data_IF_647646036199
#
_entry.id   IF_647646036199
#
_cell.length_a   1.000
_cell.length_b   1.000
_cell.length_c   1.000
_cell.angle_alpha   90.00
_cell.angle_beta   90.00
_cell.angle_gamma   90.00
#
_symmetry.space_group_name_H-M   'P 1'
#
loop_
_entity.id
_entity.type
_entity.pdbx_description
1 polymer ?
#
# COMPACT_ATOMS: atom_id res chain seq x y z
N UNK A 1 49.37 -6.59 -1.94
CA UNK A 1 48.89 -7.02 -1.00
C UNK A 1 47.64 -5.75 -0.86
N UNK A 2 46.88 -5.63 -1.72
CA UNK A 2 45.49 -4.35 -0.87
C UNK A 2 43.92 -4.82 -2.49
N UNK A 3 43.20 -5.55 -2.00
CA UNK A 3 41.90 -5.62 -2.74
C UNK A 3 40.94 -6.31 -1.70
N UNK A 4 40.85 -5.46 -1.08
CA UNK A 4 39.09 -5.59 -0.20
C UNK A 4 38.30 -4.57 0.05
N UNK A 5 37.78 -3.48 -0.47
CA UNK A 5 37.14 -2.38 -0.44
C UNK A 5 36.17 -2.05 -2.21
N UNK A 6 35.55 -2.86 -2.79
CA UNK A 6 34.76 -2.99 -3.56
C UNK A 6 33.35 -3.78 -3.70
N UNK A 7 33.62 -4.80 -2.82
CA UNK A 7 31.90 -5.46 -2.73
C UNK A 7 31.01 -5.05 -1.63
N UNK A 8 31.56 -4.16 -0.24
CA UNK A 8 30.10 -3.64 0.39
C UNK A 8 29.95 -2.36 -0.19
N UNK A 9 29.92 -1.70 -0.91
CA UNK A 9 28.93 -0.90 -1.20
C UNK A 9 27.82 -1.32 -2.63
N UNK A 10 28.14 -2.10 -3.45
CA UNK A 10 27.35 -2.89 -4.67
C UNK A 10 26.43 -3.61 -3.33
N UNK A 11 26.57 -4.11 -2.79
CA UNK A 11 25.41 -4.85 -1.68
C UNK A 11 24.95 -4.49 -1.33
N UNK A 12 24.80 -3.53 -0.55
CA UNK A 12 23.93 -2.34 0.27
C UNK A 12 22.50 -1.55 -0.94
N UNK A 13 23.80 -1.19 -2.10
CA UNK A 13 22.48 -0.65 -3.12
C UNK A 13 21.68 -1.79 -4.23
N UNK A 14 21.94 -3.04 -3.92
CA UNK A 14 21.05 -4.24 -4.46
C UNK A 14 20.04 -4.22 -3.26
N UNK A 15 20.36 -4.43 -2.40
CA UNK A 15 19.19 -4.56 -1.39
C UNK A 15 18.16 -3.52 -1.42
N UNK A 16 18.54 -1.91 -1.31
CA UNK A 16 17.65 -1.12 -1.56
C UNK A 16 17.04 -1.00 -2.76
N UNK A 17 17.58 -1.00 -3.98
CA UNK A 17 17.19 -1.53 -5.19
C UNK A 17 15.51 -2.74 -4.58
N UNK A 18 15.61 -4.15 -4.63
CA UNK A 18 15.29 -4.68 -4.36
C UNK A 18 13.71 -4.84 -4.07
N UNK A 19 14.44 -3.60 -2.41
CA UNK A 19 12.98 -3.55 -1.49
C UNK A 19 12.06 -2.18 -2.21
N UNK A 20 12.83 -1.29 -3.08
CA UNK A 20 12.39 -0.03 -3.04
C UNK A 20 11.44 -0.70 -4.78
N UNK A 21 11.97 -1.83 -5.39
CA UNK A 21 11.02 -2.83 -6.73
C UNK A 21 9.80 -3.33 -5.97
N UNK A 22 10.12 -4.18 -4.67
CA UNK A 22 9.15 -5.27 -3.88
C UNK A 22 8.11 -4.08 -3.51
N UNK A 23 8.51 -3.03 -2.94
CA UNK A 23 7.54 -1.88 -2.38
C UNK A 23 6.69 -1.19 -3.71
N UNK A 24 7.39 -0.69 -4.70
CA UNK A 24 6.25 -0.27 -5.69
C UNK A 24 5.75 -0.87 -6.77
N UNK A 25 6.16 -2.28 -6.52
CA UNK A 25 4.96 -3.52 -7.24
C UNK A 25 3.74 -3.68 -6.19
N UNK A 26 4.14 -3.53 -5.23
CA UNK A 26 3.16 -3.86 -3.74
C UNK A 26 2.31 -2.68 -4.21
N UNK A 27 2.74 -1.39 -4.12
CA UNK A 27 1.98 -0.18 -4.13
C UNK A 27 1.08 -0.26 -5.76
N UNK A 28 1.77 -1.12 -6.45
CA UNK A 28 0.92 -1.22 -8.07
C UNK A 28 -0.12 -2.24 -7.96
N UNK A 29 0.11 -3.37 -7.05
CA UNK A 29 -0.67 -4.59 -6.75
C UNK A 29 -2.11 -3.95 -6.33
N UNK A 30 -1.64 -3.01 -4.89
CA UNK A 30 -2.97 -2.40 -4.01
C UNK A 30 -3.74 -1.47 -4.64
N UNK A 31 -2.92 -0.60 -5.42
CA UNK A 31 -3.51 0.25 -6.61
C UNK A 31 -4.44 -0.03 -7.68
N UNK A 32 -3.69 -1.16 -8.35
CA UNK A 32 -4.52 -1.99 -8.80
C UNK A 32 -6.10 -2.92 -8.46
N UNK A 33 -5.76 -3.58 -8.00
CA UNK A 33 -7.05 -3.98 -6.84
C UNK A 33 -7.94 -3.25 -6.34
N UNK A 34 -7.53 -2.22 -5.73
CA UNK A 34 -8.83 -1.28 -5.12
C UNK A 34 -9.74 -0.86 -6.27
N UNK A 35 -8.82 -0.15 -7.61
CA UNK A 35 -9.32 0.64 -8.74
C UNK A 35 -10.19 -0.85 -9.15
N UNK A 36 -10.00 -1.83 -9.44
CA UNK A 36 -11.20 -2.97 -9.51
C UNK A 36 -11.87 -3.42 -8.95
N UNK A 37 -12.06 -2.82 -8.05
CA UNK A 37 -13.08 -3.06 -6.82
C UNK A 37 -14.21 -2.14 -6.93
N UNK A 38 -13.44 -1.11 -6.68
CA UNK A 38 -14.34 0.65 -6.81
C UNK A 38 -15.27 -0.15 -8.35
N UNK A 39 -14.44 -0.47 -9.43
CA UNK A 39 -15.30 -0.40 -10.64
C UNK A 39 -16.37 -1.71 -10.45
N UNK A 40 -16.15 -2.74 -9.78
CA UNK A 40 -17.15 -3.87 -9.62
C UNK A 40 -18.10 -3.91 -8.71
N UNK A 41 -17.79 -3.10 -7.79
CA UNK A 41 -18.82 -2.66 -6.29
C UNK A 41 -18.41 -4.14 -5.51
N UNK A 42 -17.06 -4.43 -5.21
CA UNK A 42 -16.78 -5.35 -4.85
C UNK A 42 -15.97 -5.04 -3.15
N UNK A 43 -16.05 -5.64 -1.83
CA UNK A 43 -15.92 -5.15 -0.67
C UNK A 43 -14.19 -5.77 -0.53
N UNK A 44 -13.19 -5.26 0.10
CA UNK A 44 -12.05 -5.90 0.08
C UNK A 44 -12.24 -5.72 1.70
N UNK A 45 -11.42 -6.66 2.07
CA UNK A 45 -10.35 -6.39 3.53
C UNK A 45 -9.21 -5.79 3.35
N UNK A 46 -8.53 -5.16 4.40
CA UNK A 46 -7.71 -4.48 4.26
C UNK A 46 -6.39 -4.41 5.87
N UNK A 47 -5.46 -4.79 5.81
CA UNK A 47 -4.53 -4.64 7.25
C UNK A 47 -4.28 -3.17 6.71
N UNK A 48 -5.06 -2.48 7.53
CA UNK A 48 -4.17 -0.80 7.46
C UNK A 48 -3.73 -0.20 9.22
N UNK A 49 -2.17 0.38 8.85
CA UNK A 49 -1.66 1.28 10.02
C UNK A 49 -1.54 2.63 10.24
N UNK A 50 -2.50 3.04 10.76
CA UNK A 50 -2.55 4.43 11.21
C UNK A 50 -1.44 5.00 11.63
N UNK A 51 -1.24 6.33 11.20
CA UNK A 51 0.05 6.76 11.80
C UNK A 51 0.33 6.72 13.20
N UNK A 52 -0.47 6.51 13.95
CA UNK A 52 -0.27 6.70 15.45
C UNK A 52 -0.80 5.61 15.96
N UNK A 53 -0.98 4.65 15.48
CA UNK A 53 -2.46 3.64 16.11
C UNK A 53 -1.80 2.41 15.40
N UNK A 54 -1.95 1.04 16.17
CA UNK A 54 -1.76 -0.45 15.78
C UNK A 54 -2.69 -0.29 14.57
N UNK A 55 -1.60 -1.80 13.83
CA UNK A 55 -2.53 -2.12 12.69
C UNK A 55 -4.01 -2.83 12.92
N UNK A 56 -4.88 -2.41 11.93
CA UNK A 56 -6.37 -2.73 12.24
C UNK A 56 -6.97 -2.99 11.02
N UNK A 57 -7.54 -4.14 11.11
CA UNK A 57 -8.20 -5.08 9.99
C UNK A 57 -9.83 -4.03 9.54
N UNK A 58 -10.05 -3.77 8.52
CA UNK A 58 -11.10 -3.31 8.15
C UNK A 58 -11.70 -3.79 6.75
N UNK A 59 -13.01 -3.97 6.98
CA UNK A 59 -13.71 -3.99 5.51
C UNK A 59 -14.17 -2.97 4.70
N UNK A 60 -14.04 -2.86 3.35
CA UNK A 60 -14.31 -1.47 3.22
C UNK A 60 -15.02 -2.14 2.03
N UNK A 61 -15.74 -0.38 1.03
CA UNK A 61 -16.37 -0.60 -0.54
C UNK A 61 -15.34 0.57 -0.70
N UNK A 62 -14.69 0.06 -1.73
CA UNK A 62 -13.95 0.92 -2.60
C UNK A 62 -14.46 2.10 -3.42
N UNK A 63 -14.87 3.40 -3.23
CA UNK A 63 -15.22 4.00 -4.13
C UNK A 63 -14.54 4.52 -5.89
N UNK A 64 -13.38 4.99 -5.27
CA UNK A 64 -12.61 5.66 -6.21
C UNK A 64 -11.00 5.41 -5.53
N UNK A 65 -9.90 5.53 -6.46
CA UNK A 65 -8.09 5.61 -6.09
C UNK A 65 -7.98 6.84 -6.52
N UNK A 66 -7.47 7.71 -6.10
CA UNK A 66 -6.79 8.93 -6.30
C UNK A 66 -5.21 9.27 -5.79
N UNK A 67 -4.95 9.90 -6.83
CA UNK A 67 -3.49 10.58 -6.51
C UNK A 67 -3.81 12.09 -5.82
N UNK A 68 -2.96 12.17 -4.62
CA UNK A 68 -3.07 13.82 -4.07
C UNK A 68 -2.56 14.91 -4.69
N UNK A 69 -2.29 15.98 -4.16
CA UNK A 69 -1.19 17.10 -4.69
C UNK A 69 -0.20 16.69 -4.75
N UNK A 70 0.42 16.31 -3.14
CA UNK A 70 1.68 15.94 -2.90
C UNK A 70 2.05 14.31 -3.38
N UNK A 71 1.28 14.00 -3.87
CA UNK A 71 1.86 12.56 -5.08
C UNK A 71 1.51 11.15 -3.96
N UNK A 72 0.97 11.39 -2.64
CA UNK A 72 0.37 10.17 -2.31
C UNK A 72 -0.79 10.05 -2.71
N UNK A 73 -1.18 8.49 -2.54
CA UNK A 73 -2.11 7.76 -3.05
C UNK A 73 -3.10 7.02 -2.16
N UNK A 74 -4.44 7.56 -2.59
CA UNK A 74 -5.25 7.29 -1.61
C UNK A 74 -6.67 6.36 -2.25
N UNK A 75 -7.19 5.58 -1.57
CA UNK A 75 -8.59 4.91 -1.89
C UNK A 75 -9.79 5.96 -0.91
N UNK A 76 -10.83 6.68 -1.69
CA UNK A 76 -12.18 6.39 -1.03
C UNK A 76 -12.65 5.22 -0.95
N UNK A 77 -13.43 5.28 0.73
CA UNK A 77 -14.27 3.62 0.64
C UNK A 77 -15.22 3.75 1.89
N UNK A 78 -16.42 3.20 1.91
CA UNK A 78 -16.84 3.12 2.94
C UNK A 78 -16.31 2.03 3.84
N UNK A 79 -16.26 2.47 5.35
CA UNK A 79 -15.38 1.46 6.22
C UNK A 79 -16.37 1.21 7.02
N UNK A 80 -16.96 -0.17 7.39
CA UNK A 80 -17.99 -1.07 7.79
C UNK A 80 -17.56 -1.10 9.17
N UNK A 81 -15.84 -0.76 9.88
CA UNK A 81 -16.07 -0.81 11.30
C UNK A 81 -16.60 0.32 11.79
N UNK A 82 -16.51 1.67 10.93
CA UNK A 82 -16.49 2.63 11.39
C UNK A 82 -18.28 3.12 11.09
N UNK A 83 -18.82 2.35 10.35
CA UNK A 83 -20.03 2.67 9.61
C UNK A 83 -19.88 4.36 9.00
N UNK A 84 -19.02 4.66 8.12
CA UNK A 84 -18.87 6.24 7.78
C UNK A 84 -18.08 5.96 6.30
N UNK A 85 -18.01 7.08 5.55
CA UNK A 85 -16.50 7.51 4.38
C UNK A 85 -15.60 7.55 4.86
N UNK A 86 -14.50 6.72 4.76
CA UNK A 86 -13.10 7.15 5.02
C UNK A 86 -11.77 6.94 3.83
N UNK A 87 -11.11 7.84 3.99
CA UNK A 87 -9.63 7.85 2.93
C UNK A 87 -8.83 7.17 3.75
N UNK A 88 -8.42 6.23 2.95
CA UNK A 88 -6.91 5.30 3.13
C UNK A 88 -5.72 5.89 2.71
N UNK A 89 -4.89 5.73 3.25
CA UNK A 89 -3.36 5.87 2.01
C UNK A 89 -3.45 4.45 1.82
N UNK A 90 -2.67 4.67 0.49
CA UNK A 90 -2.29 2.99 -0.01
C UNK A 90 -0.99 2.53 0.44
N UNK A 91 0.04 3.63 0.83
CA UNK A 91 1.26 3.38 1.98
C UNK A 91 1.03 2.88 2.92
N UNK A 92 0.32 2.82 3.91
CA UNK A 92 0.03 2.12 4.93
C UNK A 92 -1.23 1.16 4.74
N UNK A 93 -1.54 0.66 3.38
CA UNK A 93 -2.14 -1.03 3.84
C UNK A 93 -1.05 -2.00 3.68
N UNK A 94 -1.06 -2.85 4.22
CA UNK A 94 0.38 -3.56 4.85
C UNK A 94 -0.50 -4.81 4.14
N UNK A 95 -1.56 -5.15 3.49
CA UNK A 95 -2.34 -6.87 3.41
C UNK A 95 -3.85 -6.37 3.00
N UNK A 96 -4.02 -6.85 1.44
CA UNK A 96 -5.69 -6.68 1.63
C UNK A 96 -5.93 -7.96 0.97
N UNK A 97 -7.21 -8.46 0.95
CA UNK A 97 -7.67 -9.59 0.26
C UNK A 97 -9.21 -9.58 -0.28
N UNK A 98 -9.20 -10.36 -0.94
CA UNK A 98 -10.57 -10.06 -2.15
C UNK A 98 -11.83 -10.79 -1.85
N UNK A 99 -12.96 -10.42 -1.46
CA UNK A 99 -13.99 -12.01 -1.26
C UNK A 99 -13.75 -12.37 -2.83
#
# INVERSE_FOLDING_TARGET
>A
MRHHTRHAIHTTLQATEAIAHAALSHLHLIRYTLTRAAQTGRTVRIQYVAEDAAATVRDIDPQDVRRSKAGDWYVRAYDYLRDAARSFRLDRIAALETA
#
